data_IF_570601932738
#
_entry.id   IF_570601932738
#
_cell.length_a   1.000
_cell.length_b   1.000
_cell.length_c   1.000
_cell.angle_alpha   90.00
_cell.angle_beta   90.00
_cell.angle_gamma   90.00
#
_symmetry.space_group_name_H-M   'P 1'
#
loop_
_entity.id
_entity.type
_entity.pdbx_description
1 polymer ?
#
# COMPACT_ATOMS: atom_id res chain seq x y z
N UNK A 1 52.88 -33.71 43.41
CA UNK A 1 53.04 -35.47 43.23
C UNK A 1 51.83 -35.23 41.73
N UNK A 2 52.25 -35.41 40.68
CA UNK A 2 52.66 -36.32 39.65
C UNK A 2 51.60 -37.60 39.74
N UNK A 3 50.44 -38.23 38.72
CA UNK A 3 51.39 -38.26 37.45
C UNK A 3 49.52 -39.03 36.73
N UNK A 4 49.41 -38.83 35.90
CA UNK A 4 48.84 -39.73 34.53
C UNK A 4 48.11 -41.11 34.72
N UNK A 5 46.78 -41.22 34.16
CA UNK A 5 46.69 -42.46 33.19
C UNK A 5 45.55 -42.00 32.27
N UNK A 6 45.18 -41.56 30.93
CA UNK A 6 45.14 -41.98 30.06
C UNK A 6 44.22 -43.42 30.19
N UNK A 7 43.33 -43.14 29.27
CA UNK A 7 42.87 -44.41 28.30
C UNK A 7 41.95 -43.29 26.87
N UNK A 8 42.60 -43.45 25.82
CA UNK A 8 42.17 -43.59 24.45
C UNK A 8 41.34 -44.53 23.80
N UNK A 9 40.27 -43.97 23.24
CA UNK A 9 39.90 -44.83 22.23
C UNK A 9 39.39 -44.06 20.75
N UNK A 10 40.70 -44.08 20.04
CA UNK A 10 40.24 -43.85 18.60
C UNK A 10 40.00 -44.99 17.54
N UNK A 11 38.54 -44.59 17.68
CA UNK A 11 38.48 -45.61 15.92
C UNK A 11 38.27 -44.88 14.83
N UNK A 12 38.77 -44.07 14.31
CA UNK A 12 38.94 -43.90 12.76
C UNK A 12 37.99 -44.60 11.56
N UNK A 13 37.03 -44.48 11.18
CA UNK A 13 36.50 -44.97 10.00
C UNK A 13 36.08 -43.26 9.23
N UNK A 14 37.22 -43.30 8.03
CA UNK A 14 36.78 -42.85 7.05
C UNK A 14 35.46 -42.50 5.85
N UNK A 15 35.57 -41.09 5.97
CA UNK A 15 35.26 -40.11 4.38
C UNK A 15 34.71 -41.36 3.73
N UNK A 16 32.82 -40.98 3.77
CA UNK A 16 32.14 -41.25 2.35
C UNK A 16 31.71 -39.73 2.06
N UNK A 17 32.77 -39.28 0.67
CA UNK A 17 32.41 -37.99 0.22
C UNK A 17 31.06 -37.05 -0.01
N UNK A 18 31.30 -36.22 0.64
CA UNK A 18 29.89 -35.08 0.17
C UNK A 18 30.59 -33.68 0.96
N UNK A 19 31.37 -33.31 0.44
CA UNK A 19 31.13 -31.71 -0.15
C UNK A 19 29.87 -31.19 0.26
N UNK A 20 29.37 -31.30 1.41
CA UNK A 20 28.14 -30.39 1.20
C UNK A 20 28.43 -28.92 1.46
N UNK A 21 28.10 -28.48 0.15
CA UNK A 21 29.02 -26.99 -0.41
C UNK A 21 27.46 -26.15 0.88
N UNK A 22 28.23 -25.84 2.01
CA UNK A 22 27.36 -25.35 2.72
C UNK A 22 26.53 -23.96 1.60
N UNK A 23 25.28 -24.03 1.99
CA UNK A 23 24.95 -22.99 1.04
C UNK A 23 24.76 -21.62 2.25
N UNK A 24 25.24 -20.76 2.82
CA UNK A 24 25.29 -20.01 3.43
C UNK A 24 23.64 -19.61 3.17
N UNK A 25 22.76 -20.07 4.03
CA UNK A 25 21.47 -19.73 4.26
C UNK A 25 21.73 -18.11 4.68
N UNK A 26 21.66 -17.46 3.55
CA UNK A 26 21.48 -15.94 3.11
C UNK A 26 20.85 -15.35 4.60
N UNK A 27 20.48 -14.72 5.02
CA UNK A 27 19.79 -14.22 6.25
C UNK A 27 18.67 -13.56 5.86
N UNK A 28 17.52 -13.60 6.11
CA UNK A 28 16.36 -12.88 5.33
C UNK A 28 16.62 -11.45 5.38
N UNK A 29 17.19 -10.91 6.27
CA UNK A 29 17.85 -9.98 6.39
C UNK A 29 19.08 -9.10 4.89
N UNK A 30 19.64 -9.86 4.77
CA UNK A 30 20.53 -10.04 3.43
C UNK A 30 19.97 -10.01 1.77
N UNK A 31 19.04 -11.20 2.25
CA UNK A 31 17.76 -11.17 0.90
C UNK A 31 16.89 -9.85 1.01
N UNK A 32 16.37 -9.38 1.78
CA UNK A 32 15.62 -7.91 1.72
C UNK A 32 16.60 -6.70 1.27
N UNK A 33 18.02 -6.92 1.55
CA UNK A 33 18.73 -5.92 1.66
C UNK A 33 18.76 -5.76 -0.08
N UNK A 34 19.30 -7.20 -0.60
CA UNK A 34 19.32 -7.20 -2.07
C UNK A 34 18.30 -7.15 -2.79
N UNK A 35 16.60 -7.02 -2.12
CA UNK A 35 15.48 -6.94 -2.90
C UNK A 35 15.44 -5.37 -3.27
N UNK A 36 15.59 -4.71 -2.15
CA UNK A 36 15.64 -3.17 -1.77
C UNK A 36 16.99 -2.54 -3.04
N UNK A 37 18.04 -3.05 -2.76
CA UNK A 37 18.63 -3.27 -3.94
C UNK A 37 18.49 -2.90 -5.46
N UNK A 38 18.05 -3.87 -5.90
CA UNK A 38 17.49 -3.73 -7.46
C UNK A 38 16.23 -3.09 -7.15
N UNK A 39 15.58 -2.82 -6.35
CA UNK A 39 14.48 -1.48 -6.73
C UNK A 39 15.01 -0.25 -7.15
N UNK A 40 15.94 0.22 -6.21
CA UNK A 40 16.79 1.09 -5.73
C UNK A 40 17.45 1.02 -7.42
N UNK A 41 18.14 0.06 -7.99
CA UNK A 41 18.64 0.10 -9.40
C UNK A 41 18.00 0.20 -10.43
N UNK A 42 16.82 0.00 -10.33
CA UNK A 42 15.65 -0.04 -11.12
C UNK A 42 15.97 -1.15 -12.26
N UNK A 43 16.07 -2.35 -11.70
CA UNK A 43 16.47 -3.23 -11.82
C UNK A 43 15.02 -4.57 -11.59
N UNK A 44 14.48 -4.09 -10.58
CA UNK A 44 13.36 -4.90 -9.57
C UNK A 44 11.79 -4.99 -11.11
N UNK A 45 11.33 -5.69 -10.87
CA UNK A 45 10.15 -6.10 -11.53
C UNK A 45 9.13 -5.69 -10.59
N UNK A 46 7.39 -5.52 -11.11
CA UNK A 46 6.49 -4.86 -10.28
C UNK A 46 6.44 -5.73 -9.21
N UNK A 47 6.31 -6.95 -9.09
CA UNK A 47 6.49 -7.87 -8.12
C UNK A 47 7.19 -7.60 -7.26
N UNK A 48 8.51 -7.81 -7.18
CA UNK A 48 9.65 -7.50 -6.50
C UNK A 48 9.44 -6.19 -6.12
N UNK A 49 8.99 -5.13 -6.62
CA UNK A 49 8.89 -3.36 -6.04
C UNK A 49 8.17 -3.83 -5.05
N UNK A 50 6.97 -4.29 -5.43
CA UNK A 50 5.39 -4.42 -4.47
C UNK A 50 5.31 -4.87 -3.43
N UNK A 51 6.58 -6.02 -3.27
CA UNK A 51 6.88 -6.76 -1.83
C UNK A 51 7.69 -6.19 -1.17
N UNK A 52 9.30 -5.30 -1.40
CA UNK A 52 9.54 -4.12 -0.68
C UNK A 52 9.02 -2.92 -0.21
N UNK A 53 7.55 -2.60 -1.16
CA UNK A 53 7.33 -1.50 -0.46
C UNK A 53 6.26 -2.37 0.76
N UNK A 54 5.41 -3.11 0.69
CA UNK A 54 4.62 -3.80 1.63
C UNK A 54 5.50 -4.01 3.39
N UNK A 55 6.40 -4.91 2.70
CA UNK A 55 7.40 -4.60 4.01
C UNK A 55 8.02 -3.68 4.93
N UNK A 56 8.65 -3.06 3.54
CA UNK A 56 8.72 -1.53 4.48
C UNK A 56 7.74 -0.53 5.35
N UNK A 57 6.48 -0.84 4.68
CA UNK A 57 5.46 -0.24 4.86
C UNK A 57 4.79 -0.73 6.19
N UNK A 58 4.69 -2.20 6.63
CA UNK A 58 4.52 -2.70 7.76
C UNK A 58 5.08 -2.39 8.89
N UNK A 59 6.82 -2.95 8.71
CA UNK A 59 7.81 -2.13 9.51
C UNK A 59 7.94 -0.55 9.99
N UNK A 60 7.39 -0.03 8.90
CA UNK A 60 7.32 1.54 9.47
C UNK A 60 5.81 1.68 10.65
N UNK A 61 4.91 0.96 10.86
CA UNK A 61 3.90 1.49 11.32
C UNK A 61 3.53 0.12 12.57
N UNK A 62 4.11 -0.58 12.21
CA UNK A 62 4.32 -1.78 13.45
C UNK A 62 5.60 -1.34 14.26
N UNK A 63 5.33 -1.17 15.72
CA UNK A 63 6.21 -0.97 16.85
C UNK A 63 6.88 -2.22 16.97
N UNK A 64 8.18 -1.52 17.33
CA UNK A 64 9.91 -2.08 16.92
C UNK A 64 9.69 -3.54 17.76
N UNK A 65 9.49 -3.45 18.67
CA UNK A 65 9.35 -5.20 19.67
C UNK A 65 8.96 -6.55 18.73
N UNK A 66 7.54 -5.57 17.30
CA UNK A 66 6.32 -6.43 16.45
C UNK A 66 7.50 -6.82 15.49
N UNK A 67 7.97 -6.01 14.96
CA UNK A 67 8.86 -6.52 13.65
C UNK A 67 9.38 -7.24 13.27
N UNK A 68 9.11 -7.72 12.20
CA UNK A 68 10.39 -9.20 11.74
C UNK A 68 11.76 -8.46 12.08
N UNK A 69 12.67 -9.69 11.93
CA UNK A 69 14.05 -10.03 12.74
C UNK A 69 15.04 -9.21 12.05
N UNK A 70 14.12 -9.12 10.68
CA UNK A 70 15.25 -8.76 9.65
C UNK A 70 15.29 -7.12 9.35
N UNK A 71 13.84 -6.61 9.67
CA UNK A 71 13.46 -5.13 9.72
C UNK A 71 13.23 -4.39 11.10
N UNK A 72 13.67 -5.04 12.39
CA UNK A 72 13.75 -4.57 13.22
C UNK A 72 14.44 -2.71 13.39
N UNK A 73 16.07 -3.35 13.09
CA UNK A 73 16.78 -2.11 13.19
C UNK A 73 16.36 -0.88 12.07
N UNK A 74 15.62 -1.19 11.42
CA UNK A 74 15.72 -0.18 11.01
C UNK A 74 14.40 1.19 10.93
N UNK A 75 14.87 2.21 11.31
CA UNK A 75 14.49 3.69 11.40
C UNK A 75 13.73 4.16 10.46
N UNK A 76 12.62 5.10 10.54
CA UNK A 76 11.67 5.67 9.68
C UNK A 76 11.41 6.69 10.31
N UNK A 77 11.93 7.92 9.56
CA UNK A 77 11.70 9.16 10.38
C UNK A 77 10.78 10.03 8.86
N UNK A 78 9.58 10.89 9.56
CA UNK A 78 9.04 11.54 8.88
C UNK A 78 10.01 12.98 8.70
N UNK A 79 9.75 13.39 7.49
CA UNK A 79 10.61 14.79 6.91
C UNK A 79 9.62 15.77 6.18
N UNK A 80 9.20 16.38 6.19
CA UNK A 80 8.20 17.71 5.41
C UNK A 80 7.63 18.00 6.44
N UNK A 81 6.67 19.56 6.19
CA UNK A 81 6.03 20.20 7.51
C UNK A 81 4.59 20.19 6.83
N UNK A 82 4.09 19.87 5.31
CA UNK A 82 2.78 19.72 5.01
C UNK A 82 2.97 18.81 4.07
N UNK A 83 1.52 18.24 3.99
CA UNK A 83 1.13 16.96 3.42
C UNK A 83 1.61 16.34 1.83
N UNK A 84 2.13 17.64 1.23
CA UNK A 84 2.82 17.77 -0.08
C UNK A 84 4.15 17.59 -0.33
N UNK A 85 5.01 17.58 1.14
CA UNK A 85 6.42 17.35 0.80
C UNK A 85 6.57 16.62 2.31
N UNK A 86 5.33 15.85 2.24
CA UNK A 86 6.17 14.61 3.33
C UNK A 86 6.92 13.37 2.97
N UNK A 87 7.70 13.21 3.12
CA UNK A 87 8.25 12.08 3.13
C UNK A 87 9.36 10.89 3.82
N UNK A 88 9.03 10.06 3.65
CA UNK A 88 10.03 8.95 4.56
C UNK A 88 11.42 8.99 4.22
N UNK A 89 12.25 9.35 5.80
CA UNK A 89 13.69 9.42 5.49
C UNK A 89 14.12 7.50 6.47
N UNK A 90 13.97 6.68 5.83
CA UNK A 90 14.70 5.14 5.95
C UNK A 90 15.72 4.85 6.42
N UNK A 91 16.38 5.34 7.17
CA UNK A 91 18.15 4.54 7.65
C UNK A 91 18.43 3.16 7.93
N UNK A 92 19.32 2.92 7.17
CA UNK A 92 19.35 1.24 7.18
C UNK A 92 20.42 1.04 8.14
N UNK A 93 20.05 -0.31 8.26
CA UNK A 93 21.28 -0.86 9.49
C UNK A 93 22.73 -0.76 9.16
N UNK A 94 22.42 -1.02 7.85
CA UNK A 94 24.13 -1.35 7.24
C UNK A 94 23.98 0.26 5.59
N UNK A 95 24.92 0.03 5.69
CA UNK A 95 24.90 1.20 4.20
C UNK A 95 24.80 0.29 3.11
N UNK A 96 24.39 0.79 2.56
CA UNK A 96 23.83 -0.14 1.11
C UNK A 96 24.64 0.32 -0.33
N UNK A 97 25.30 -0.46 -0.84
CA UNK A 97 26.06 0.69 -2.52
C UNK A 97 24.89 0.29 -3.22
N UNK A 98 24.42 1.38 -4.04
CA UNK A 98 23.31 1.41 -4.91
C UNK A 98 23.77 2.36 -6.32
N UNK A 99 24.05 1.61 -7.88
CA UNK A 99 24.69 2.57 -8.93
C UNK A 99 26.19 3.19 -8.47
N UNK A 100 26.89 2.38 -7.39
CA UNK A 100 28.23 2.88 -7.19
C UNK A 100 28.07 3.76 -6.20
N UNK A 101 27.33 4.31 -5.60
CA UNK A 101 26.75 5.19 -4.78
C UNK A 101 26.77 4.66 -3.21
N UNK A 102 27.58 4.86 -2.23
CA UNK A 102 27.27 4.09 -0.85
C UNK A 102 26.16 4.95 -0.09
N UNK A 103 24.65 4.12 0.08
CA UNK A 103 23.24 5.01 0.69
C UNK A 103 23.47 4.27 2.32
N UNK A 104 23.71 5.50 3.21
CA UNK A 104 23.12 4.99 4.56
C UNK A 104 21.41 5.62 4.72
N UNK A 105 21.34 6.14 3.87
CA UNK A 105 19.70 6.45 3.92
C UNK A 105 19.22 6.26 2.66
N UNK A 106 17.76 6.49 2.61
CA UNK A 106 16.82 5.81 1.56
C UNK A 106 15.64 6.66 1.67
N UNK A 107 14.82 7.35 0.87
CA UNK A 107 13.98 8.43 0.77
C UNK A 107 12.89 7.47 0.21
N UNK A 108 11.72 7.51 0.54
CA UNK A 108 10.47 7.36 -0.27
C UNK A 108 9.54 8.30 -0.14
N UNK A 109 9.26 8.90 -1.13
CA UNK A 109 8.33 9.71 -1.61
C UNK A 109 7.15 9.73 -2.61
N UNK A 110 6.63 10.94 -2.91
CA UNK A 110 5.35 10.39 -4.08
C UNK A 110 5.68 9.66 -5.41
N UNK A 111 7.16 10.00 -5.79
CA UNK A 111 7.99 9.81 -6.79
C UNK A 111 8.84 8.10 -6.77
N UNK A 112 8.79 7.53 -5.57
CA UNK A 112 9.11 6.09 -5.22
C UNK A 112 10.33 6.61 -4.05
N UNK A 113 11.37 5.67 -4.69
CA UNK A 113 12.60 5.34 -3.74
C UNK A 113 13.66 6.14 -3.84
N UNK A 114 14.48 6.83 -3.41
CA UNK A 114 15.55 7.74 -3.97
C UNK A 114 16.64 7.60 -3.02
N UNK A 115 17.89 7.82 -3.51
CA UNK A 115 19.06 8.23 -2.66
C UNK A 115 19.51 9.56 -2.63
N UNK A 116 20.17 10.24 -2.22
CA UNK A 116 20.58 11.58 -1.84
C UNK A 116 22.41 11.33 -2.49
N UNK A 117 22.32 12.57 -3.33
CA UNK A 117 23.65 12.47 -4.12
C UNK A 117 24.40 13.98 -3.77
N UNK A 118 25.47 13.77 -3.49
CA UNK A 118 26.21 14.73 -3.55
C UNK A 118 26.81 15.75 -4.96
N UNK A 119 27.33 17.01 -5.30
CA UNK A 119 27.21 17.55 -6.88
C UNK A 119 27.92 16.55 -7.94
N UNK A 120 29.44 16.01 -6.61
CA UNK A 120 29.79 15.33 -7.67
C UNK A 120 29.43 13.65 -8.27
N UNK A 121 28.70 13.40 -7.39
CA UNK A 121 27.89 12.10 -7.56
C UNK A 121 26.56 12.33 -8.47
N UNK A 122 26.25 13.50 -8.20
CA UNK A 122 24.76 14.34 -9.40
C UNK A 122 25.77 13.83 -11.49
N UNK A 123 27.02 14.93 -11.09
CA UNK A 123 27.57 15.00 -12.72
C UNK A 123 27.94 13.52 -13.25
N UNK A 124 28.51 12.52 -11.92
CA UNK A 124 28.50 11.59 -12.71
C UNK A 124 27.70 10.74 -13.36
N UNK A 125 26.99 10.62 -12.03
CA UNK A 125 25.72 9.69 -12.53
C UNK A 125 24.99 10.86 -13.78
N UNK A 126 24.60 11.86 -14.19
CA UNK A 126 24.66 12.52 -14.90
C UNK A 126 24.82 12.16 -16.55
N UNK A 127 26.07 12.28 -16.70
CA UNK A 127 27.60 11.87 -17.56
C UNK A 127 27.15 10.29 -17.84
N UNK A 128 27.08 9.18 -17.45
CA UNK A 128 26.99 7.66 -16.77
C UNK A 128 25.39 7.29 -17.79
N UNK A 129 24.89 7.69 -17.47
CA UNK A 129 23.06 7.51 -18.45
C UNK A 129 22.75 8.67 -19.28
N UNK A 130 23.73 9.29 -19.96
CA UNK A 130 23.20 10.22 -20.80
C UNK A 130 22.26 11.23 -20.26
N UNK A 131 21.83 11.77 -19.36
CA UNK A 131 20.65 12.86 -18.65
C UNK A 131 20.65 13.49 -19.17
N UNK A 132 19.65 14.34 -19.14
CA UNK A 132 19.42 15.34 -20.29
C UNK A 132 18.18 16.51 -18.82
N UNK A 133 18.84 17.98 -18.93
CA UNK A 133 17.90 18.70 -17.72
C UNK A 133 16.57 18.97 -18.30
N UNK A 134 15.22 18.39 -18.11
CA UNK A 134 14.16 18.15 -18.63
C UNK A 134 13.34 19.06 -17.52
N UNK A 135 13.81 20.72 -17.67
CA UNK A 135 13.21 21.57 -16.59
C UNK A 135 11.64 21.49 -17.07
N UNK A 136 10.67 21.54 -16.54
CA UNK A 136 9.19 21.23 -16.08
C UNK A 136 8.57 22.18 -14.35
N UNK A 137 7.88 23.19 -14.82
CA UNK A 137 7.96 23.88 -13.88
C UNK A 137 6.54 24.13 -13.12
N UNK A 138 5.59 23.11 -12.36
CA UNK A 138 4.61 23.54 -11.69
C UNK A 138 4.39 22.75 -10.44
N UNK A 139 5.01 22.37 -10.00
CA UNK A 139 5.58 21.60 -8.84
C UNK A 139 6.68 20.52 -8.53
N UNK A 140 7.15 20.83 -7.60
CA UNK A 140 8.63 20.32 -6.97
C UNK A 140 8.48 19.15 -7.37
N UNK A 141 9.82 18.32 -7.79
CA UNK A 141 11.14 19.06 -7.78
C UNK A 141 10.96 20.02 -9.42
N UNK A 142 12.13 21.24 -8.89
CA UNK A 142 11.41 22.15 -10.05
C UNK A 142 12.90 21.84 -11.51
N UNK A 143 13.92 20.74 -10.76
CA UNK A 143 14.97 20.46 -11.95
C UNK A 143 14.41 19.06 -12.05
N UNK A 144 14.83 18.27 -13.25
CA UNK A 144 14.60 16.88 -13.64
C UNK A 144 15.32 16.71 -14.71
N UNK A 145 16.22 15.30 -13.95
CA UNK A 145 17.60 15.02 -15.18
C UNK A 145 16.58 14.03 -15.94
N UNK A 146 16.49 13.76 -17.18
CA UNK A 146 16.08 12.02 -17.89
C UNK A 146 16.55 11.86 -19.08
N UNK A 147 16.20 10.33 -19.69
CA UNK A 147 16.90 10.22 -20.71
C UNK A 147 15.66 9.57 -21.32
N UNK A 148 15.17 9.58 -22.41
CA UNK A 148 14.04 8.58 -23.10
C UNK A 148 14.55 7.13 -23.14
N UNK A 149 15.62 6.55 -22.89
CA UNK A 149 15.86 4.89 -22.60
C UNK A 149 16.74 4.91 -21.47
N UNK A 150 16.72 5.69 -20.29
CA UNK A 150 17.36 5.80 -19.37
C UNK A 150 16.16 5.37 -18.06
N UNK A 151 16.38 4.01 -17.54
CA UNK A 151 15.38 3.59 -16.04
C UNK A 151 15.94 4.21 -15.09
N UNK A 152 16.86 5.31 -15.01
CA UNK A 152 17.29 6.18 -13.55
C UNK A 152 16.69 7.72 -14.27
N UNK A 153 16.62 8.45 -13.05
CA UNK A 153 16.19 9.86 -13.08
C UNK A 153 17.09 10.61 -11.69
N UNK A 154 16.84 11.83 -12.54
CA UNK A 154 18.26 12.62 -11.04
C UNK A 154 17.13 13.70 -10.81
N UNK A 155 16.55 14.16 -9.61
CA UNK A 155 15.62 15.18 -9.72
C UNK A 155 16.07 16.03 -8.64
N UNK A 156 15.89 17.53 -8.53
CA UNK A 156 16.00 18.27 -7.21
C UNK A 156 15.33 17.70 -5.84
N UNK A 157 15.77 18.12 -4.88
CA UNK A 157 15.16 18.10 -3.64
C UNK A 157 15.33 19.17 -2.86
N UNK A 158 14.46 19.63 -1.95
CA UNK A 158 14.46 21.12 -1.10
C UNK A 158 16.44 20.63 -0.49
N UNK A 159 16.71 19.81 -0.13
CA UNK A 159 17.89 19.94 0.83
C UNK A 159 19.01 19.26 -0.70
N UNK A 160 18.81 19.36 -1.65
CA UNK A 160 19.88 18.69 -2.31
C UNK A 160 19.44 17.63 -3.75
N UNK A 161 19.92 16.68 -4.16
CA UNK A 161 19.74 15.98 -4.96
C UNK A 161 19.62 14.93 -5.03
N UNK A 162 18.60 13.89 -5.66
CA UNK A 162 18.00 12.44 -5.46
C UNK A 162 18.08 11.31 -6.97
N UNK A 163 18.82 10.74 -6.54
CA UNK A 163 18.48 9.15 -7.91
C UNK A 163 17.88 8.73 -7.49
N UNK A 164 16.73 8.25 -8.16
CA UNK A 164 15.46 7.23 -8.24
C UNK A 164 15.71 6.69 -9.31
N UNK A 165 14.56 5.68 -9.56
CA UNK A 165 13.74 5.28 -11.04
C UNK A 165 12.77 6.01 -11.75
N UNK A 166 13.30 6.27 -12.87
CA UNK A 166 12.31 6.48 -13.51
C UNK A 166 11.00 5.66 -13.17
N UNK A 167 9.49 6.59 -13.35
CA UNK A 167 8.58 5.92 -13.00
C UNK A 167 8.31 5.10 -14.48
N UNK A 168 8.04 3.85 -14.42
CA UNK A 168 7.86 3.07 -15.75
C UNK A 168 6.45 3.38 -16.14
N UNK A 169 5.64 4.41 -17.20
CA UNK A 169 4.71 4.20 -17.11
C UNK A 169 4.38 5.63 -17.49
N UNK A 170 5.24 6.92 -17.54
CA UNK A 170 5.10 8.53 -17.73
C UNK A 170 5.25 8.89 -19.09
N UNK A 171 4.27 8.44 -19.70
CA UNK A 171 4.36 9.47 -21.40
C UNK A 171 2.92 9.67 -21.66
N UNK A 172 1.83 9.01 -21.69
CA UNK A 172 0.26 9.08 -22.36
C UNK A 172 -0.26 8.96 -20.75
N UNK A 173 -0.52 8.19 -19.58
CA UNK A 173 -1.71 7.78 -19.07
C UNK A 173 -1.50 8.53 -17.48
N UNK A 174 -0.48 8.98 -16.97
CA UNK A 174 -0.22 10.00 -15.89
C UNK A 174 -1.40 11.18 -15.75
N UNK A 175 -1.80 11.48 -16.95
CA UNK A 175 -2.79 12.37 -17.54
C UNK A 175 -4.11 11.50 -17.10
N UNK A 176 -4.63 10.37 -17.53
CA UNK A 176 -5.84 10.01 -17.60
C UNK A 176 -5.67 9.04 -15.93
N UNK A 177 -5.50 9.30 -14.98
CA UNK A 177 -5.80 8.89 -13.33
C UNK A 177 -7.50 9.37 -13.43
N UNK A 178 -8.26 8.16 -13.27
CA UNK A 178 -9.68 8.48 -12.61
C UNK A 178 -9.91 9.05 -11.14
N UNK A 179 -10.00 9.94 -10.88
CA UNK A 179 -9.85 10.73 -9.78
C UNK A 179 -11.36 10.50 -9.22
N UNK A 180 -11.80 9.63 -8.34
CA UNK A 180 -13.12 9.79 -7.88
C UNK A 180 -13.41 10.88 -6.70
N UNK A 181 -14.21 11.62 -7.31
CA UNK A 181 -14.84 12.80 -6.18
C UNK A 181 -15.03 12.06 -4.88
N UNK A 182 -14.82 12.95 -3.96
CA UNK A 182 -15.39 12.62 -2.53
C UNK A 182 -17.06 12.18 -2.39
N UNK A 183 -17.60 12.85 -3.08
CA UNK A 183 -19.19 13.19 -3.18
C UNK A 183 -19.69 11.64 -3.82
N UNK A 184 -18.88 10.72 -5.34
CA UNK A 184 -19.29 9.81 -5.62
C UNK A 184 -18.93 8.73 -4.66
N UNK A 185 -17.45 8.72 -3.88
CA UNK A 185 -17.09 7.80 -3.18
C UNK A 185 -18.52 7.44 -1.35
N UNK A 186 -18.87 8.47 -1.14
CA UNK A 186 -20.14 8.78 -0.26
C UNK A 186 -21.27 8.10 -0.57
N UNK A 187 -21.73 8.66 -2.47
CA UNK A 187 -23.01 8.00 -2.52
C UNK A 187 -22.79 6.91 -2.47
N UNK A 188 -21.86 5.99 -3.09
CA UNK A 188 -21.83 4.77 -3.64
C UNK A 188 -21.62 3.98 -1.95
N UNK A 189 -21.30 4.56 -1.31
CA UNK A 189 -21.26 4.01 0.34
C UNK A 189 -22.44 3.83 0.61
N UNK A 190 -23.56 4.83 0.75
CA UNK A 190 -24.81 5.57 1.13
C UNK A 190 -25.64 4.59 0.44
N UNK A 191 -25.71 4.23 -0.49
CA UNK A 191 -26.30 3.36 -1.68
C UNK A 191 -27.21 4.24 -2.42
N UNK A 192 -26.78 5.65 -2.90
CA UNK A 192 -26.99 6.58 -3.54
C UNK A 192 -26.45 6.36 -5.07
N UNK A 193 -25.24 5.59 -5.10
CA UNK A 193 -24.54 5.81 -6.42
C UNK A 193 -25.66 5.66 -7.58
N UNK A 194 -25.56 6.35 -8.39
CA UNK A 194 -26.22 5.88 -10.12
C UNK A 194 -25.41 5.25 -11.09
N UNK A 195 -25.73 4.03 -11.90
CA UNK A 195 -24.72 3.69 -12.66
C UNK A 195 -23.51 4.49 -13.52
N UNK A 196 -23.53 5.71 -13.86
CA UNK A 196 -21.97 6.08 -14.04
C UNK A 196 -21.41 5.98 -13.33
N UNK A 197 -21.83 6.66 -11.69
CA UNK A 197 -20.73 6.30 -10.88
C UNK A 197 -20.61 5.17 -10.24
N UNK A 198 -21.48 4.06 -9.93
CA UNK A 198 -20.53 2.75 -9.95
C UNK A 198 -19.74 2.43 -11.39
N UNK A 199 -19.96 3.04 -12.40
CA UNK A 199 -18.51 2.85 -13.50
C UNK A 199 -17.82 3.36 -13.06
N UNK A 200 -17.84 4.64 -12.70
CA UNK A 200 -16.20 5.52 -12.06
C UNK A 200 -15.55 4.97 -10.76
N UNK A 201 -16.85 3.94 -9.83
CA UNK A 201 -16.34 3.32 -8.64
C UNK A 201 -15.35 2.00 -9.28
N UNK A 202 -15.90 1.14 -10.25
CA UNK A 202 -15.04 0.22 -10.92
C UNK A 202 -13.89 0.75 -11.58
N UNK A 203 -13.54 1.47 -12.80
CA UNK A 203 -12.43 1.94 -12.95
C UNK A 203 -11.81 2.43 -11.93
N UNK A 204 -12.13 3.25 -10.33
CA UNK A 204 -11.52 3.16 -9.86
C UNK A 204 -10.68 2.36 -8.69
N UNK A 205 -11.69 1.54 -8.57
CA UNK A 205 -11.06 0.12 -8.11
C UNK A 205 -10.11 -0.68 -9.23
N UNK A 206 -10.45 -0.39 -10.20
CA UNK A 206 -9.16 -1.62 -11.06
C UNK A 206 -7.96 -0.72 -11.44
N UNK A 207 -8.11 0.68 -11.09
CA UNK A 207 -7.16 1.40 -11.15
C UNK A 207 -6.23 1.37 -9.76
N UNK A 208 -6.52 0.57 -8.66
CA UNK A 208 -6.05 0.50 -6.95
C UNK A 208 -5.06 -1.01 -7.40
N UNK A 209 -6.35 -1.68 -7.95
CA UNK A 209 -5.85 -3.66 -7.98
C UNK A 209 -4.71 -3.49 -8.97
N UNK A 210 -4.73 -2.85 -10.29
CA UNK A 210 -4.01 -3.25 -10.83
C UNK A 210 -2.71 -2.61 -11.45
N UNK A 211 -2.54 -1.19 -10.34
CA UNK A 211 -1.89 -0.87 -10.88
C UNK A 211 -0.67 -0.71 -9.56
N UNK A 212 0.65 0.05 -9.69
CA UNK A 212 1.76 0.36 -8.77
C UNK A 212 0.87 1.47 -7.45
N UNK A 213 1.31 1.03 -5.89
CA UNK A 213 0.37 1.97 -5.54
C UNK A 213 1.15 3.71 -5.77
N UNK A 214 2.10 3.21 -6.56
CA UNK A 214 3.13 5.08 -6.73
C UNK A 214 2.44 5.38 -7.73
N UNK A 215 1.31 4.46 -8.63
CA UNK A 215 0.77 5.11 -10.01
C UNK A 215 -1.13 5.46 -8.87
N UNK A 216 -1.57 5.19 -7.91
CA UNK A 216 -2.31 4.67 -7.18
C UNK A 216 -3.20 6.48 -7.74
N UNK A 217 -4.48 6.67 -7.59
CA UNK A 217 -5.43 7.58 -7.38
C UNK A 217 -4.61 8.77 -6.22
N UNK A 218 -4.67 10.11 -6.19
CA UNK A 218 -4.18 11.24 -5.32
C UNK A 218 -4.94 10.90 -3.95
N UNK A 219 -6.15 10.75 -4.17
CA UNK A 219 -7.17 10.78 -3.08
C UNK A 219 -6.85 9.11 -2.49
N UNK A 220 -5.97 7.93 -2.62
CA UNK A 220 -5.77 7.33 -1.74
C UNK A 220 -4.25 7.04 -1.08
N UNK A 221 -4.40 6.67 0.03
CA UNK A 221 -3.48 7.09 1.31
C UNK A 221 -2.64 5.79 1.39
N UNK A 222 -3.64 4.87 1.97
CA UNK A 222 -3.37 3.11 1.75
C UNK A 222 -4.38 2.11 1.35
N UNK A 223 -3.47 1.12 0.82
CA UNK A 223 -4.56 -0.18 1.11
C UNK A 223 -3.91 -0.92 1.65
N UNK A 224 -5.08 -1.92 2.67
CA UNK A 224 -4.30 -3.02 3.66
C UNK A 224 -5.98 -4.36 3.66
N UNK A 225 -5.39 -5.25 3.59
CA UNK A 225 -6.48 -6.12 3.33
C UNK A 225 -6.48 -6.93 5.52
N UNK A 226 -7.43 -6.70 5.74
CA UNK A 226 -8.09 -6.33 7.20
C UNK A 226 -9.56 -7.65 7.84
N UNK A 227 -9.27 -8.48 8.15
CA UNK A 227 -9.95 -9.29 8.62
C UNK A 227 -10.44 -9.14 10.31
N UNK A 228 -11.77 -8.15 9.81
CA UNK A 228 -12.65 -8.00 11.08
C UNK A 228 -12.94 -9.56 11.69
N UNK A 229 -13.83 -9.40 13.01
CA UNK A 229 -14.55 -10.40 13.58
C UNK A 229 -16.30 -10.21 13.60
N UNK A 230 -17.14 -10.29 13.16
CA UNK A 230 -18.65 -10.03 12.98
C UNK A 230 -19.78 -11.26 14.07
N UNK A 231 -19.47 -11.65 15.47
CA UNK A 231 -19.82 -12.59 16.00
C UNK A 231 -19.01 -13.57 15.93
N UNK A 232 -19.63 -14.62 15.01
CA UNK A 232 -18.61 -16.17 14.98
C UNK A 232 -18.38 -16.05 13.35
N UNK A 233 -18.76 -15.08 12.82
CA UNK A 233 -18.00 -14.71 11.29
C UNK A 233 -16.88 -13.96 10.87
N UNK A 234 -15.47 -14.45 10.39
CA UNK A 234 -14.95 -13.24 9.90
C UNK A 234 -15.15 -12.35 8.43
N UNK A 235 -14.89 -11.45 8.81
CA UNK A 235 -15.09 -10.03 7.72
C UNK A 235 -14.04 -10.06 6.61
N UNK A 236 -13.29 -10.25 5.99
CA UNK A 236 -12.67 -10.18 4.93
C UNK A 236 -12.83 -8.96 4.18
N UNK A 237 -12.11 -7.77 4.71
CA UNK A 237 -12.13 -6.21 3.84
C UNK A 237 -11.07 -5.79 3.37
N UNK A 238 -11.11 -5.50 2.14
CA UNK A 238 -10.29 -4.31 2.01
C UNK A 238 -10.06 -3.08 2.35
N UNK A 239 -9.30 -2.23 3.09
CA UNK A 239 -9.72 -0.99 4.04
C UNK A 239 -8.24 -0.26 3.02
N UNK A 240 -9.29 0.99 2.47
CA UNK A 240 -8.60 1.88 1.58
C UNK A 240 -8.51 3.04 2.57
N UNK A 241 -7.17 3.91 3.11
CA UNK A 241 -7.49 4.98 3.61
C UNK A 241 -7.42 6.41 2.60
N UNK A 242 -8.28 7.43 2.64
CA UNK A 242 -7.91 7.90 2.11
C UNK A 242 -7.36 9.59 2.43
N UNK A 243 -6.86 10.19 1.46
CA UNK A 243 -6.18 11.31 1.65
C UNK A 243 -7.55 12.64 2.47
N UNK A 244 -8.42 12.81 1.92
CA UNK A 244 -9.49 13.72 2.69
C UNK A 244 -10.75 12.98 2.57
N UNK A 245 -11.11 13.40 4.20
CA UNK A 245 -12.10 12.62 5.20
C UNK A 245 -13.56 12.71 4.18
N UNK A 246 -14.69 11.61 4.05
CA UNK A 246 -15.41 11.43 3.75
C UNK A 246 -16.45 11.78 4.80
N UNK A 247 -17.31 11.75 4.41
CA UNK A 247 -18.76 11.88 5.29
C UNK A 247 -19.57 10.67 5.19
N UNK A 248 -20.07 9.30 6.19
CA UNK A 248 -20.68 8.18 6.44
C UNK A 248 -21.48 8.53 7.79
N UNK A 249 -23.09 8.33 6.78
CA UNK A 249 -24.38 8.24 8.11
C UNK A 249 -24.15 9.21 9.50
N UNK A 250 -23.25 10.70 9.04
CA UNK A 250 -22.88 11.83 10.02
C UNK A 250 -21.82 11.58 10.96
N UNK A 251 -21.04 10.62 10.45
CA UNK A 251 -19.40 9.72 10.69
C UNK A 251 -18.29 10.53 10.39
N UNK A 252 -17.50 11.36 9.95
CA UNK A 252 -16.47 11.50 9.50
C UNK A 252 -15.23 10.71 9.54
N UNK A 253 -14.74 10.05 8.10
CA UNK A 253 -14.03 8.87 7.91
C UNK A 253 -13.45 9.13 7.05
N UNK A 254 -11.61 8.47 7.14
CA UNK A 254 -11.25 8.84 6.04
C UNK A 254 -10.64 7.08 5.76
N UNK A 255 -11.51 6.06 6.19
CA UNK A 255 -11.20 4.93 5.68
C UNK A 255 -12.58 4.41 4.56
N UNK A 256 -12.60 3.80 3.26
CA UNK A 256 -13.62 3.09 2.91
C UNK A 256 -12.61 1.74 2.83
N UNK A 257 -14.24 0.76 3.15
CA UNK A 257 -13.76 -0.68 3.13
C UNK A 257 -14.40 -1.33 1.84
N UNK A 258 -13.87 -2.37 1.27
CA UNK A 258 -14.69 -3.44 0.31
C UNK A 258 -14.55 -4.79 0.36
N UNK A 259 -15.35 -5.24 0.30
CA UNK A 259 -15.84 -6.93 0.31
C UNK A 259 -15.15 -7.50 -0.76
N UNK A 260 -15.03 -8.39 -0.96
CA UNK A 260 -15.33 -9.55 -2.26
C UNK A 260 -16.17 -10.04 -2.33
N UNK A 261 -17.07 -9.54 -3.11
CA UNK A 261 -18.53 -10.32 -3.08
C UNK A 261 -19.89 -9.28 -3.13
N UNK A 262 -18.98 -8.00 -3.48
CA UNK A 262 -19.95 -6.42 -3.64
C UNK A 262 -20.60 -5.77 -2.52
N UNK A 263 -19.47 -5.78 -1.34
CA UNK A 263 -20.08 -4.78 -0.30
C UNK A 263 -18.86 -3.83 -0.32
N UNK A 264 -19.27 -2.34 -0.61
CA UNK A 264 -18.58 -1.19 -0.23
C UNK A 264 -19.14 -0.08 0.83
N UNK A 265 -18.15 0.16 1.30
CA UNK A 265 -18.84 1.08 2.36
C UNK A 265 -17.40 2.04 3.34
N UNK A 266 -17.75 1.95 4.41
CA UNK A 266 -16.50 2.48 5.68
C UNK A 266 -16.56 1.76 6.63
N UNK A 267 -15.42 1.69 6.97
CA UNK A 267 -14.76 1.89 8.53
C UNK A 267 -14.81 3.28 9.19
N UNK A 268 -15.55 3.60 10.40
CA UNK A 268 -16.28 4.72 11.21
C UNK A 268 -15.47 4.37 12.58
N UNK A 269 -14.86 3.43 12.77
CA UNK A 269 -14.04 2.97 14.11
C UNK A 269 -14.42 2.64 15.05
N UNK A 270 -14.30 3.09 16.35
CA UNK A 270 -14.88 3.36 17.58
C UNK A 270 -15.87 3.73 18.05
N UNK A 271 -17.21 3.91 17.08
CA UNK A 271 -18.38 4.72 17.16
C UNK A 271 -19.42 4.20 17.80
N UNK A 272 -20.62 5.08 18.34
CA UNK A 272 -21.46 4.43 18.82
C UNK A 272 -22.75 3.92 17.41
N UNK A 273 -22.62 2.89 17.89
CA UNK A 273 -23.84 1.97 16.54
C UNK A 273 -25.27 2.86 16.42
N UNK A 274 -25.62 3.15 17.57
CA UNK A 274 -27.23 3.82 17.83
C UNK A 274 -27.92 4.52 16.54
N UNK A 275 -26.72 6.24 16.94
CA UNK A 275 -26.72 7.44 15.39
C UNK A 275 -26.51 6.53 14.14
N UNK A 276 -25.82 5.43 14.37
CA UNK A 276 -25.39 5.06 12.49
C UNK A 276 -26.83 4.50 12.14
N UNK A 277 -26.84 3.66 12.82
CA UNK A 277 -28.38 3.14 12.69
C UNK A 277 -29.72 3.74 12.20
N UNK A 278 -29.68 5.12 13.21
CA UNK A 278 -31.00 6.48 12.95
C UNK A 278 -30.72 6.85 11.75
N UNK A 279 -29.33 7.28 11.41
CA UNK A 279 -29.17 8.04 9.96
C UNK A 279 -29.33 7.16 8.83
N UNK A 280 -29.14 5.42 9.07
CA UNK A 280 -29.28 4.73 7.85
C UNK A 280 -30.74 4.56 7.91
N UNK A 281 -32.02 5.01 8.85
CA UNK A 281 -33.04 4.34 9.19
C UNK A 281 -33.54 3.31 9.24
N UNK A 282 -32.64 2.45 10.01
CA UNK A 282 -32.22 1.20 10.55
C UNK A 282 -32.74 1.02 11.69
N UNK A 283 -33.64 -0.22 12.35
CA UNK A 283 -33.44 -0.02 14.06
C UNK A 283 -33.53 -1.39 14.31
N UNK A 284 -34.09 -1.83 15.11
CA UNK A 284 -34.22 -3.68 15.65
C UNK A 284 -35.12 -4.55 14.86
N UNK A 285 -35.83 -4.08 13.90
CA UNK A 285 -36.68 -4.83 12.68
C UNK A 285 -35.53 -5.06 11.81
N UNK A 286 -34.45 -4.47 11.23
CA UNK A 286 -33.27 -4.39 10.54
C UNK A 286 -32.03 -5.64 11.22
N UNK A 287 -32.33 -6.12 11.99
CA UNK A 287 -31.19 -6.51 12.84
C UNK A 287 -31.56 -8.05 12.06
N UNK A 288 -30.38 -8.88 11.26
CA UNK A 288 -29.88 -9.67 10.75
C UNK A 288 -29.09 -10.78 11.10
N UNK A 289 -28.49 -10.40 12.80
CA UNK A 289 -27.70 -10.76 13.10
C UNK A 289 -27.54 -10.36 14.58
N UNK A 290 -26.21 -10.85 15.63
CA UNK A 290 -26.01 -10.22 16.39
C UNK A 290 -25.60 -8.98 16.48
N UNK A 291 -25.16 -8.69 15.85
CA UNK A 291 -24.05 -7.48 16.02
C UNK A 291 -24.04 -6.84 14.01
N UNK A 292 -25.10 -7.06 13.40
CA UNK A 292 -25.51 -7.20 11.84
C UNK A 292 -27.06 -6.08 11.52
N UNK A 293 -27.31 -5.35 11.26
CA UNK A 293 -28.18 -4.81 10.36
C UNK A 293 -28.51 -4.73 9.04
N UNK A 294 -29.75 -4.92 8.13
CA UNK A 294 -29.56 -5.02 6.85
C UNK A 294 -31.12 -3.91 6.27
N UNK A 295 -31.13 -3.20 5.80
CA UNK A 295 -32.37 -3.04 4.80
C UNK A 295 -32.00 -2.83 3.19
N UNK A 296 -33.29 -3.60 2.92
CA UNK A 296 -33.25 -3.62 1.20
C UNK A 296 -34.38 -2.20 0.73
N UNK A 297 -33.40 -1.34 -0.05
CA UNK A 297 -33.81 -0.27 -0.74
C UNK A 297 -34.25 -0.78 -1.75
N UNK A 298 -35.17 0.56 -2.58
CA UNK A 298 -36.04 0.38 -3.52
C UNK A 298 -35.10 -0.07 -4.77
N UNK A 299 -35.43 -0.85 -5.47
CA UNK A 299 -34.71 -1.36 -6.77
C UNK A 299 -34.44 -0.11 -7.42
N UNK A 300 -33.15 -0.02 -8.39
CA UNK A 300 -33.02 1.33 -8.98
C UNK A 300 -32.84 0.31 -10.77
N UNK A 301 -32.99 0.85 -11.73
CA UNK A 301 -32.80 0.33 -13.11
C UNK A 301 -31.08 0.79 -13.44
N UNK A 302 -30.77 -0.48 -14.44
CA UNK A 302 -29.11 -0.31 -14.53
C UNK A 302 -29.71 -1.07 -15.90
N UNK A 303 -28.24 -0.66 -16.61
CA UNK A 303 -28.29 -1.49 -17.89
C UNK A 303 -28.49 -2.72 -17.85
N UNK A 304 -29.45 -3.76 -17.87
CA UNK A 304 -29.70 -4.98 -17.80
C UNK A 304 -30.18 -5.66 -16.95
N UNK A 305 -30.68 -4.88 -15.67
CA UNK A 305 -31.59 -5.64 -14.90
C UNK A 305 -31.76 -4.58 -13.55
N UNK A 306 -32.23 -4.76 -12.58
CA UNK A 306 -32.94 -4.24 -11.32
C UNK A 306 -31.33 -4.54 -10.73
N UNK A 307 -30.71 -3.17 -9.90
CA UNK A 307 -30.21 -3.05 -9.02
C UNK A 307 -30.82 -2.99 -7.90
N UNK A 308 -30.53 -4.34 -6.67
CA UNK A 308 -31.19 -4.20 -5.14
C UNK A 308 -30.25 -3.77 -4.08
N UNK A 309 -30.27 -2.33 -3.85
CA UNK A 309 -29.03 -1.75 -2.72
C UNK A 309 -29.63 -2.30 -1.38
N UNK A 310 -28.59 -2.82 -0.50
CA UNK A 310 -28.61 -2.60 0.50
C UNK A 310 -27.98 -2.15 1.42
N UNK A 311 -28.56 -1.11 2.38
CA UNK A 311 -27.51 -0.53 3.59
C UNK A 311 -27.41 -1.80 4.56
N UNK A 312 -26.31 -1.98 5.12
CA UNK A 312 -25.61 -3.05 5.82
C UNK A 312 -24.83 -2.40 6.79
N UNK A 313 -25.21 -1.99 8.14
CA UNK A 313 -24.23 -1.66 9.19
C UNK A 313 -24.15 -3.19 10.29
N UNK A 314 -22.51 -3.31 10.39
CA UNK A 314 -22.24 -4.31 11.74
C UNK A 314 -21.61 -3.67 12.40
N UNK A 315 -21.21 -4.02 13.40
CA UNK A 315 -20.98 -4.29 15.05
C UNK A 315 -19.52 -5.21 15.24
N UNK A 316 -18.03 -4.68 14.80
CA UNK A 316 -17.14 -6.08 14.61
C UNK A 316 -16.88 -6.56 15.84
N UNK A 317 -16.71 -7.14 16.81
CA UNK A 317 -16.02 -7.49 17.74
C UNK A 317 -14.94 -7.03 18.46
N UNK A 318 -14.02 -5.83 17.23
CA UNK A 318 -13.28 -5.13 17.63
C UNK A 318 -13.48 -4.00 17.83
N UNK A 319 -14.74 -4.19 18.58
CA UNK A 319 -15.36 -2.67 18.71
C UNK A 319 -15.76 -1.54 17.43
N UNK A 320 -15.10 -2.12 15.95
CA UNK A 320 -15.73 -1.16 14.67
C UNK A 320 -16.91 -0.97 14.71
N UNK A 321 -17.31 0.28 14.38
CA UNK A 321 -18.76 0.46 13.27
C UNK A 321 -18.50 0.22 11.65
N UNK A 322 -18.74 -1.12 10.86
CA UNK A 322 -18.70 -0.85 9.59
C UNK A 322 -20.05 -0.63 9.13
N UNK A 323 -19.99 0.02 7.63
CA UNK A 323 -21.47 0.60 7.42
C UNK A 323 -21.19 0.56 5.68
N UNK A 324 -22.40 0.17 4.88
CA UNK A 324 -22.16 0.34 3.66
C UNK A 324 -23.24 -0.09 2.54
N UNK A 325 -23.28 -0.12 1.56
CA UNK A 325 -23.29 -0.27 0.91
C UNK A 325 -23.26 -1.96 0.12
N UNK A 326 -24.53 -2.66 -0.09
CA UNK A 326 -24.56 -4.20 -0.76
C UNK A 326 -24.98 -4.17 -1.53
N UNK A 327 -25.42 -4.96 -2.58
CA UNK A 327 -26.52 -5.16 -3.66
C UNK A 327 -26.58 -6.53 -4.19
N UNK A 328 -27.90 -7.39 -3.96
CA UNK A 328 -28.20 -8.12 -4.88
C UNK A 328 -28.51 -7.70 -6.58
N UNK A 329 -28.13 -8.09 -7.62
CA UNK A 329 -28.35 -8.07 -8.70
C UNK A 329 -29.68 -9.16 -10.14
N UNK A 330 -30.73 -8.20 -9.85
CA UNK A 330 -31.86 -9.48 -10.37
C UNK A 330 -31.35 -9.36 -12.09
N UNK A 331 -31.12 -10.10 -13.04
CA UNK A 331 -31.28 -10.00 -14.43
C UNK A 331 -32.43 -9.55 -15.10
N UNK A 332 -32.64 -8.71 -16.31
CA UNK A 332 -34.06 -9.28 -16.93
C UNK A 332 -34.04 -9.99 -17.71
N UNK A 333 -35.11 -10.73 -17.83
CA UNK A 333 -35.11 -12.09 -18.66
C UNK A 333 -35.36 -11.51 -20.65
N UNK A 334 -34.41 -12.35 -20.97
CA UNK A 334 -34.27 -11.63 -22.86
C UNK A 334 -35.93 -11.91 -22.59
N UNK A 335 -36.72 -11.07 -23.36
CA UNK A 335 -38.03 -11.09 -24.14
C UNK A 335 -37.44 -11.60 -25.11
#
# INVERSE_FOLDING_TARGET
MFFRTTCALALLLTACSGSARAQTAETDAVLFQNDLREVLECSAGPDLQQRVVSRLRAARYTDVAERTAELRDWRFEEKGADDDHRMTVITLPQPMTVHGIDARQVVADPFGFSIALDGAQRERVIAAYGLHLQSSTLREPFELWSAPTASVIVRSAGDGHRLGCSPQGTGKDAAARPAMAVQDLQEASECHADEATMGRLQAFWQGISERSQLEWPQEVRSVSEVSYTVGDAKLPLLVIGLQSPIQMHGVATRTITLAFGGFFGADLGDVAVAPVLAQAGMGTSHQVGKATWQRALPPMAFKGGDWIPQHIVMRTDENHVIAGCASDYVRSRPR
#
